data_IF_993351679115
#
_entry.id   IF_993351679115
#
_cell.length_a   1.000
_cell.length_b   1.000
_cell.length_c   1.000
_cell.angle_alpha   90.00
_cell.angle_beta   90.00
_cell.angle_gamma   90.00
#
_symmetry.space_group_name_H-M   'P 1'
#
loop_
_entity.id
_entity.type
_entity.pdbx_description
1 polymer ?
#
# COMPACT_ATOMS: atom_id res chain seq x y z
N UNK A 1 -1.69 4.68 -23.77
CA UNK A 1 -1.34 6.41 -23.52
C UNK A 1 -0.37 5.66 -22.01
N UNK A 2 0.86 6.43 -21.92
CA UNK A 2 1.93 6.10 -21.38
C UNK A 2 1.46 6.15 -19.75
N UNK A 3 1.13 4.76 -19.10
CA UNK A 3 0.22 4.95 -17.93
C UNK A 3 1.38 4.97 -16.81
N UNK A 4 1.19 5.97 -15.36
CA UNK A 4 2.28 6.40 -14.55
C UNK A 4 2.87 5.03 -14.24
N UNK A 5 1.88 4.04 -13.91
CA UNK A 5 1.78 2.45 -13.17
C UNK A 5 2.59 1.57 -13.66
N UNK A 6 3.36 2.31 -15.07
CA UNK A 6 4.27 1.13 -15.77
C UNK A 6 5.64 1.85 -15.00
N UNK A 7 5.93 2.54 -14.31
CA UNK A 7 7.06 2.47 -13.50
C UNK A 7 6.75 1.91 -12.45
N UNK A 8 7.92 0.68 -12.04
CA UNK A 8 7.74 -0.02 -10.58
C UNK A 8 8.09 0.78 -9.39
N UNK A 9 9.07 1.92 -9.45
CA UNK A 9 9.10 2.55 -8.42
C UNK A 9 7.63 3.55 -8.27
N UNK A 10 6.81 3.75 -9.19
CA UNK A 10 6.02 4.11 -8.83
C UNK A 10 4.72 3.69 -7.78
N UNK A 11 4.47 2.41 -8.87
CA UNK A 11 3.38 1.09 -8.46
C UNK A 11 4.14 0.67 -6.97
N UNK A 12 5.07 0.47 -6.79
CA UNK A 12 5.37 0.09 -5.24
C UNK A 12 5.82 1.36 -4.44
N UNK A 13 6.26 2.21 -4.75
CA UNK A 13 6.32 3.17 -3.77
C UNK A 13 5.12 4.17 -2.95
N UNK A 14 4.35 4.26 -4.21
CA UNK A 14 3.07 4.98 -3.62
C UNK A 14 2.00 4.06 -2.53
N UNK A 15 2.22 2.51 -2.47
CA UNK A 15 1.25 1.39 -1.73
C UNK A 15 2.74 1.21 -0.24
N UNK A 16 3.87 1.59 -0.46
CA UNK A 16 4.90 1.40 0.39
C UNK A 16 4.71 3.06 1.49
N UNK A 17 4.56 3.95 0.49
CA UNK A 17 4.42 5.51 1.56
C UNK A 17 3.23 5.06 2.33
N UNK A 18 2.15 5.27 1.96
CA UNK A 18 0.40 5.13 2.84
C UNK A 18 0.78 3.37 3.38
N UNK A 19 1.17 2.81 3.57
CA UNK A 19 0.99 1.95 4.22
C UNK A 19 2.19 2.11 5.83
N UNK A 20 3.49 2.72 5.43
CA UNK A 20 4.29 3.39 6.29
C UNK A 20 3.25 4.19 7.33
N UNK A 21 2.82 5.59 6.71
CA UNK A 21 1.60 5.86 7.73
C UNK A 21 0.99 5.12 8.23
N UNK A 22 -0.02 3.90 7.78
CA UNK A 22 -0.79 3.78 8.93
C UNK A 22 0.01 2.64 9.89
N UNK A 23 1.31 2.10 9.18
CA UNK A 23 2.02 1.31 10.25
C UNK A 23 2.41 2.20 11.87
N UNK A 24 2.91 3.26 10.95
CA UNK A 24 3.36 4.52 12.14
C UNK A 24 2.19 5.41 12.87
N UNK A 25 0.90 5.04 12.65
CA UNK A 25 -0.63 5.11 13.19
C UNK A 25 -0.69 4.31 14.01
N UNK A 26 -0.58 2.86 13.95
CA UNK A 26 -0.87 1.72 14.74
C UNK A 26 0.33 1.45 15.31
N UNK A 27 1.66 1.87 15.37
CA UNK A 27 2.39 1.85 16.27
C UNK A 27 2.13 3.28 17.85
N UNK A 28 1.89 4.05 17.27
CA UNK A 28 2.15 5.53 17.91
C UNK A 28 0.30 5.49 18.84
N UNK A 29 -0.17 5.12 18.35
CA UNK A 29 -1.81 5.45 18.64
C UNK A 29 -2.53 4.49 19.21
N UNK A 30 -2.40 3.21 18.56
CA UNK A 30 -3.21 2.17 18.92
C UNK A 30 -2.83 1.31 19.86
N UNK A 31 -4.15 0.54 20.80
CA UNK A 31 -3.70 -0.62 21.76
C UNK A 31 -4.02 -1.78 21.08
N UNK A 32 -4.10 -2.96 21.83
CA UNK A 32 -4.72 -4.33 21.86
C UNK A 32 -4.59 -4.75 20.32
N UNK A 33 -5.80 -5.47 20.32
CA UNK A 33 -5.89 -6.21 19.13
C UNK A 33 -6.02 -5.02 18.03
N UNK A 34 -6.67 -4.12 17.56
CA UNK A 34 -6.80 -2.96 16.94
C UNK A 34 -5.59 -2.38 16.20
N UNK A 35 -4.77 -2.44 16.71
CA UNK A 35 -3.06 -2.61 16.31
C UNK A 35 -2.66 -3.31 15.01
N UNK A 36 -3.00 -4.72 14.92
CA UNK A 36 -2.73 -5.67 14.56
C UNK A 36 -3.49 -5.70 13.45
N UNK A 37 -4.65 -5.52 13.24
CA UNK A 37 -5.48 -5.47 12.47
C UNK A 37 -4.98 -3.98 11.85
N UNK A 38 -4.79 -3.30 11.55
CA UNK A 38 -4.18 -1.83 11.19
C UNK A 38 -2.81 -2.26 10.18
N UNK A 39 -2.00 -2.90 11.49
CA UNK A 39 -0.77 -3.92 10.54
C UNK A 39 -1.32 -4.66 9.37
N UNK A 40 -2.19 -5.62 9.57
CA UNK A 40 -2.32 -6.03 8.80
C UNK A 40 -3.11 -5.52 7.71
N UNK A 41 -3.53 -4.32 7.59
CA UNK A 41 -4.50 -3.66 6.89
C UNK A 41 -2.72 -2.92 5.77
N UNK A 42 -2.29 -2.77 6.95
CA UNK A 42 -0.90 -2.02 5.66
C UNK A 42 0.33 -3.15 5.36
N UNK A 43 0.11 -4.26 5.75
CA UNK A 43 0.47 -5.76 5.03
C UNK A 43 -0.02 -6.26 3.82
N UNK A 44 -1.34 -6.10 3.88
CA UNK A 44 -1.92 -6.36 2.68
C UNK A 44 -1.95 -5.16 1.38
N UNK A 45 -1.61 -3.72 1.84
CA UNK A 45 -1.30 -2.91 1.00
C UNK A 45 -0.24 -3.07 0.16
N UNK A 46 0.95 -2.95 0.79
CA UNK A 46 2.13 -3.59 0.34
C UNK A 46 2.10 -4.91 -0.54
N UNK A 47 1.07 -5.88 -0.64
CA UNK A 47 0.95 -6.89 -1.59
C UNK A 47 0.13 -6.69 -2.26
N UNK A 48 -1.14 -6.50 -2.33
CA UNK A 48 -2.16 -6.25 -3.12
C UNK A 48 -2.53 -4.98 -4.08
N UNK A 49 -1.96 -3.84 -3.53
CA UNK A 49 -2.02 -2.39 -4.18
C UNK A 49 -0.66 -2.36 -5.89
N UNK A 50 -0.59 -2.93 -5.72
CA UNK A 50 0.56 -2.81 -6.62
C UNK A 50 0.38 -4.17 -7.76
N UNK A 51 -0.71 -4.68 -7.40
CA UNK A 51 -1.06 -5.97 -8.19
C UNK A 51 -2.03 -5.20 -9.11
N UNK A 52 -3.22 -4.64 -8.42
CA UNK A 52 -3.97 -3.74 -8.73
C UNK A 52 -3.58 -2.60 -9.66
N UNK A 53 -2.37 -1.82 -9.45
CA UNK A 53 -1.98 -0.56 -9.85
C UNK A 53 -1.51 -1.89 -11.46
N UNK A 54 -0.94 -2.83 -11.14
CA UNK A 54 0.07 -3.39 -12.51
C UNK A 54 -1.12 -3.64 -13.67
N UNK A 55 -2.22 -4.40 -12.88
CA UNK A 55 -3.86 -4.01 -13.79
C UNK A 55 -4.31 -3.33 -14.48
N UNK A 56 -4.19 -2.50 -14.06
CA UNK A 56 -4.88 -0.79 -14.21
C UNK A 56 -3.37 -0.34 -15.54
N UNK A 57 -2.52 -0.77 -15.13
CA UNK A 57 -1.92 -0.24 -16.71
C UNK A 57 -2.07 -1.08 -17.51
N UNK A 58 -2.21 -2.22 -17.34
CA UNK A 58 -2.25 -3.48 -18.35
C UNK A 58 -3.84 -3.03 -19.27
N UNK A 59 -4.49 -2.32 -18.50
CA UNK A 59 -5.68 -2.02 -19.15
C UNK A 59 -6.26 -0.71 -19.61
N UNK A 60 -5.39 -0.04 -19.36
CA UNK A 60 -5.78 1.69 -19.68
C UNK A 60 -5.01 1.97 -21.33
#
# INVERSE_FOLDING_TARGET
MPSPFDNPAIRYGLPLLSATVVAAVAFLFLEGTVRYVALGIAVLEVVVAPQILKQAAANA
#
